data_IF_904028771260
#
_entry.id   IF_904028771260
#
_cell.length_a   1.000
_cell.length_b   1.000
_cell.length_c   1.000
_cell.angle_alpha   90.00
_cell.angle_beta   90.00
_cell.angle_gamma   90.00
#
_symmetry.space_group_name_H-M   'P 1'
#
loop_
_entity.id
_entity.type
_entity.pdbx_description
1 polymer ?
#
# COMPACT_ATOMS: atom_id res chain seq x y z
N UNK A 1 14.81 27.83 -16.06
CA UNK A 1 15.30 27.47 -17.09
C UNK A 1 16.43 26.14 -16.44
N UNK A 2 16.86 24.96 -17.12
CA UNK A 2 17.69 23.95 -16.69
C UNK A 2 19.01 24.87 -15.29
N UNK A 3 19.34 26.07 -15.77
CA UNK A 3 20.67 26.80 -15.14
C UNK A 3 20.10 27.05 -14.11
N UNK A 4 18.73 27.75 -14.07
CA UNK A 4 18.02 28.09 -12.85
C UNK A 4 17.93 27.10 -11.44
N UNK A 5 17.40 25.82 -12.13
CA UNK A 5 17.29 24.84 -11.61
C UNK A 5 18.54 24.41 -10.59
N UNK A 6 19.71 24.38 -11.45
CA UNK A 6 21.16 23.74 -10.56
C UNK A 6 21.81 25.01 -9.70
N UNK A 7 21.14 26.41 -9.80
CA UNK A 7 21.38 27.41 -9.22
C UNK A 7 20.87 27.47 -8.12
N UNK A 8 19.62 26.81 -7.67
CA UNK A 8 18.93 26.82 -6.69
C UNK A 8 19.50 26.07 -5.39
N UNK A 9 19.20 26.41 -4.05
CA UNK A 9 20.22 25.56 -3.16
C UNK A 9 19.36 24.68 -2.73
N UNK A 10 19.83 23.23 -2.20
CA UNK A 10 19.22 21.92 -2.49
C UNK A 10 17.72 21.84 -1.36
N UNK A 11 17.94 22.80 -0.66
CA UNK A 11 16.15 22.72 0.23
C UNK A 11 15.20 23.08 -0.95
N UNK A 12 15.80 24.28 -1.41
CA UNK A 12 14.71 25.03 -2.22
C UNK A 12 14.62 24.21 -3.36
N UNK A 13 15.79 23.64 -4.42
CA UNK A 13 15.38 22.52 -5.13
C UNK A 13 14.60 21.48 -5.09
N UNK A 14 14.32 20.62 -3.72
CA UNK A 14 13.42 19.86 -3.43
C UNK A 14 12.10 20.43 -3.08
N UNK A 15 11.58 21.58 -2.91
CA UNK A 15 10.83 22.13 -2.66
C UNK A 15 10.31 22.26 -3.66
N UNK A 16 10.86 22.95 -4.82
CA UNK A 16 10.39 23.37 -6.52
C UNK A 16 10.07 21.77 -7.39
N UNK A 17 10.96 20.14 -6.61
CA UNK A 17 10.55 19.33 -7.21
C UNK A 17 9.34 19.06 -7.09
N UNK A 18 8.87 19.14 -5.78
CA UNK A 18 7.45 18.91 -5.42
C UNK A 18 6.06 20.01 -5.83
N UNK A 19 6.64 21.34 -5.57
CA UNK A 19 5.47 22.11 -5.55
C UNK A 19 4.93 21.98 -6.77
N UNK A 20 6.41 22.49 -7.88
CA UNK A 20 6.71 22.58 -8.83
C UNK A 20 7.00 24.08 -8.96
N UNK A 21 7.41 24.81 -8.26
CA UNK A 21 6.79 26.23 -8.36
C UNK A 21 8.30 26.66 -7.62
N UNK A 22 8.69 28.20 -7.82
CA UNK A 22 9.88 28.78 -7.69
C UNK A 22 8.98 29.71 -6.23
N UNK A 23 7.78 29.85 -6.31
CA UNK A 23 6.77 30.97 -5.85
C UNK A 23 6.33 32.28 -6.55
N UNK A 24 7.63 32.92 -7.70
CA UNK A 24 7.42 33.91 -8.34
C UNK A 24 6.64 32.85 -10.05
N UNK A 25 7.25 31.50 -9.81
CA UNK A 25 7.21 30.92 -11.47
C UNK A 25 6.73 29.48 -11.40
N UNK A 26 6.28 29.31 -12.33
CA UNK A 26 5.98 27.38 -12.59
C UNK A 26 6.60 26.71 -12.99
N UNK A 27 7.49 25.92 -12.85
CA UNK A 27 8.41 25.48 -13.63
C UNK A 27 7.72 23.43 -13.93
N UNK A 28 6.82 23.04 -12.86
CA UNK A 28 6.56 21.61 -13.52
C UNK A 28 5.01 21.98 -12.67
N UNK A 29 4.03 20.70 -13.43
CA UNK A 29 3.06 20.54 -12.29
C UNK A 29 2.86 20.01 -10.94
N UNK A 30 2.41 20.88 -9.44
CA UNK A 30 2.26 19.94 -8.65
C UNK A 30 2.38 18.82 -7.86
N UNK A 31 2.91 18.06 -7.31
CA UNK A 31 2.79 16.18 -7.28
C UNK A 31 2.00 16.23 -5.82
N UNK A 32 0.69 16.53 -5.62
CA UNK A 32 -0.29 16.45 -4.72
C UNK A 32 -0.11 15.01 -4.17
N UNK A 33 -0.08 14.03 -5.01
CA UNK A 33 -0.09 12.67 -4.63
C UNK A 33 1.20 12.12 -3.85
N UNK A 34 2.32 12.86 -3.77
CA UNK A 34 3.26 12.45 -2.79
C UNK A 34 3.25 12.04 -1.30
N UNK A 35 1.92 12.81 -1.45
CA UNK A 35 1.17 12.22 0.05
C UNK A 35 0.74 10.95 0.38
N UNK A 36 0.73 10.04 -0.87
CA UNK A 36 0.60 8.57 -0.81
C UNK A 36 1.42 7.87 -1.43
N UNK A 37 2.61 7.93 -0.22
CA UNK A 37 3.89 7.41 0.09
C UNK A 37 3.94 5.59 -0.19
N UNK A 38 3.02 4.84 -0.22
CA UNK A 38 2.67 4.05 -0.67
C UNK A 38 3.24 3.61 -1.66
N UNK A 39 2.38 4.30 -3.14
CA UNK A 39 2.61 3.90 -4.09
C UNK A 39 4.15 3.84 -4.61
N UNK A 40 4.95 4.94 -4.27
CA UNK A 40 6.30 5.37 -4.66
C UNK A 40 7.22 4.42 -4.36
N UNK A 41 7.06 3.39 -3.74
CA UNK A 41 8.30 2.40 -2.94
C UNK A 41 7.50 1.40 -2.42
N UNK A 42 8.06 0.04 -2.59
CA UNK A 42 7.27 -1.37 -2.02
C UNK A 42 8.59 -1.92 -1.55
N UNK A 43 8.95 -2.03 0.31
CA UNK A 43 9.55 -3.07 1.00
C UNK A 43 8.93 -4.54 1.13
N UNK A 44 9.43 -5.69 0.94
CA UNK A 44 9.33 -6.56 0.90
C UNK A 44 10.60 -7.86 1.54
N UNK A 45 10.34 -7.72 2.96
CA UNK A 45 11.37 -8.31 3.61
C UNK A 45 12.58 -7.21 3.46
N UNK A 46 13.84 -7.57 2.94
CA UNK A 46 14.76 -7.36 3.02
C UNK A 46 15.13 -5.99 1.42
N UNK A 47 14.32 -6.03 0.66
CA UNK A 47 14.16 -5.66 -0.54
C UNK A 47 13.04 -4.53 -0.90
N UNK A 48 13.72 -3.62 -1.38
CA UNK A 48 13.24 -2.72 -1.90
C UNK A 48 12.87 -2.60 -3.30
N UNK A 49 11.38 -2.19 -3.91
CA UNK A 49 11.12 -1.96 -5.36
C UNK A 49 10.90 -0.40 -5.34
N UNK A 50 11.07 0.10 -5.94
CA UNK A 50 11.14 0.85 -6.78
C UNK A 50 9.68 1.21 -7.38
N UNK A 51 8.64 1.95 -7.49
CA UNK A 51 7.22 1.92 -7.43
C UNK A 51 7.19 2.96 -8.80
N UNK A 52 6.63 2.38 -9.96
CA UNK A 52 6.33 2.75 -11.30
C UNK A 52 4.76 2.95 -11.66
N UNK A 53 4.62 4.36 -11.41
CA UNK A 53 3.58 5.12 -11.54
C UNK A 53 2.73 4.91 -13.10
N UNK A 54 1.66 4.50 -13.07
CA UNK A 54 0.70 4.16 -13.91
C UNK A 54 0.43 5.05 -14.95
N UNK A 55 0.09 6.34 -13.91
CA UNK A 55 -0.39 7.61 -15.07
C UNK A 55 0.64 8.81 -15.19
N UNK A 56 0.82 9.29 -16.17
CA UNK A 56 1.64 10.17 -16.51
C UNK A 56 2.30 11.24 -15.37
N UNK A 57 1.12 12.17 -14.75
CA UNK A 57 0.98 12.94 -13.87
C UNK A 57 1.50 12.40 -12.68
N UNK A 58 1.80 10.85 -12.29
CA UNK A 58 2.42 10.56 -11.23
C UNK A 58 4.33 10.22 -11.57
N UNK A 59 4.55 9.83 -12.85
CA UNK A 59 6.25 9.52 -12.66
C UNK A 59 6.98 10.53 -12.53
N UNK A 60 6.58 11.28 -12.30
CA UNK A 60 7.85 12.71 -11.17
C UNK A 60 8.27 12.03 -9.87
N UNK A 61 7.00 11.25 -9.21
CA UNK A 61 6.95 10.28 -8.33
C UNK A 61 8.46 9.63 -8.03
N UNK A 62 7.67 8.42 -9.26
CA UNK A 62 8.62 7.57 -9.32
C UNK A 62 10.36 8.25 -9.48
N UNK A 63 10.16 9.48 -10.11
CA UNK A 63 11.75 9.62 -10.54
C UNK A 63 12.60 10.24 -9.64
N UNK A 64 11.61 11.08 -8.73
CA UNK A 64 12.31 11.59 -7.47
C UNK A 64 12.39 10.19 -6.44
N UNK A 65 11.67 9.20 -6.36
CA UNK A 65 11.45 8.06 -5.33
C UNK A 65 12.64 7.46 -6.09
N UNK A 66 13.00 6.89 -7.03
CA UNK A 66 14.86 6.12 -7.58
C UNK A 66 15.07 7.08 -7.24
N UNK A 67 15.79 8.74 -6.93
CA UNK A 67 16.59 9.12 -6.56
C UNK A 67 17.32 8.98 -5.15
N UNK A 68 15.79 9.31 -4.87
CA UNK A 68 15.92 8.92 -3.00
C UNK A 68 16.61 7.72 -3.14
N UNK A 69 15.94 6.57 -3.49
CA UNK A 69 16.81 5.43 -3.13
C UNK A 69 17.90 4.43 -3.54
N UNK A 70 18.32 5.35 -4.28
CA UNK A 70 19.93 5.21 -5.10
C UNK A 70 20.58 5.58 -4.62
N UNK A 71 20.50 6.80 -4.14
CA UNK A 71 21.42 7.73 -3.39
C UNK A 71 21.40 8.52 -2.14
N UNK A 72 20.23 8.40 -1.83
CA UNK A 72 20.65 8.97 -0.34
C UNK A 72 21.35 8.03 0.65
N UNK A 73 21.97 8.20 1.66
CA UNK A 73 22.81 7.22 2.65
C UNK A 73 22.01 6.45 3.09
N UNK A 74 20.71 6.33 3.76
CA UNK A 74 19.89 5.65 4.43
C UNK A 74 19.71 4.46 3.61
N UNK A 75 19.81 4.05 2.21
CA UNK A 75 19.42 3.44 1.73
C UNK A 75 20.71 2.89 0.58
N UNK A 76 21.84 3.15 0.94
CA UNK A 76 23.24 3.12 0.29
C UNK A 76 23.41 1.85 0.80
N UNK A 77 23.14 0.84 1.77
CA UNK A 77 23.76 -0.42 2.27
C UNK A 77 22.54 -1.32 0.89
N UNK A 78 21.36 -0.93 0.92
CA UNK A 78 20.31 -1.95 0.37
C UNK A 78 20.82 -2.04 -1.14
N UNK A 79 21.26 -0.53 -1.42
CA UNK A 79 21.82 -0.54 -3.14
C UNK A 79 22.77 -1.18 -3.38
N UNK A 80 24.16 -1.27 -2.50
CA UNK A 80 25.25 -1.82 -2.82
C UNK A 80 25.16 -3.32 -2.95
N UNK A 81 24.23 -3.94 -1.68
CA UNK A 81 23.95 -5.48 -1.87
C UNK A 81 23.12 -5.73 -2.49
N UNK A 82 22.76 -4.97 -3.53
CA UNK A 82 21.63 -5.43 -5.08
C UNK A 82 20.39 -6.00 -4.42
N UNK A 83 19.84 -5.04 -3.67
CA UNK A 83 18.39 -5.14 -2.96
C UNK A 83 17.18 -4.78 -3.20
N UNK A 84 17.80 -3.46 -4.16
CA UNK A 84 16.82 -2.36 -4.24
C UNK A 84 16.62 -3.19 -5.94
N UNK A 85 15.17 -3.21 -6.37
CA UNK A 85 14.87 -4.38 -7.32
C UNK A 85 14.43 -2.71 -8.20
N UNK A 86 14.51 -2.10 -9.27
CA UNK A 86 14.55 -1.15 -10.21
C UNK A 86 13.71 -2.28 -11.25
N UNK A 87 12.66 -2.03 -11.60
CA UNK A 87 11.87 -2.96 -13.19
C UNK A 87 11.94 -1.52 -14.27
N UNK A 88 12.40 0.04 -14.43
CA UNK A 88 12.29 0.84 -15.24
C UNK A 88 13.51 0.63 -15.72
N UNK A 89 14.14 -0.49 -15.62
CA UNK A 89 16.13 -0.27 -16.82
C UNK A 89 16.92 0.44 -16.33
N UNK A 90 17.19 0.78 -14.85
CA UNK A 90 17.94 2.14 -14.87
C UNK A 90 17.26 3.64 -14.89
N UNK A 91 15.72 3.62 -15.02
CA UNK A 91 14.83 4.64 -15.23
C UNK A 91 14.48 4.83 -17.06
N UNK A 92 15.01 4.05 -17.77
CA UNK A 92 15.14 4.17 -18.74
C UNK A 92 13.40 4.12 -19.41
N UNK A 93 12.74 3.21 -18.93
CA UNK A 93 11.21 3.10 -18.75
C UNK A 93 10.23 4.29 -18.22
N UNK A 94 11.21 4.70 -16.95
CA UNK A 94 10.67 6.57 -16.70
C UNK A 94 10.95 7.71 -17.86
N UNK A 95 11.89 7.41 -18.20
CA UNK A 95 12.49 8.74 -19.59
C UNK A 95 11.78 8.29 -20.87
N UNK A 96 11.71 6.60 -21.39
CA UNK A 96 11.60 6.60 -22.92
C UNK A 96 10.32 6.26 -23.18
N UNK A 97 9.31 5.37 -22.25
CA UNK A 97 8.27 4.70 -22.19
C UNK A 97 8.48 3.09 -23.12
N UNK A 98 9.67 2.63 -23.06
CA UNK A 98 9.67 1.45 -24.20
C UNK A 98 8.82 0.08 -23.64
N UNK A 99 8.30 0.01 -22.90
CA UNK A 99 7.56 -0.89 -21.84
C UNK A 99 6.64 -0.24 -20.94
N UNK A 100 5.49 -0.70 -21.21
CA UNK A 100 4.06 -0.33 -20.56
C UNK A 100 4.65 -1.16 -18.81
N UNK A 101 5.10 -0.87 -18.31
CA UNK A 101 5.49 -1.52 -16.75
C UNK A 101 5.03 -0.44 -16.32
N UNK A 102 3.72 -0.93 -15.10
CA UNK A 102 3.77 -0.53 -14.09
C UNK A 102 3.66 -1.37 -12.65
N UNK A 103 3.94 -0.89 -11.37
CA UNK A 103 3.48 -1.65 -10.20
C UNK A 103 3.48 -0.24 -9.26
N UNK A 104 2.48 -0.36 -8.29
CA UNK A 104 2.11 0.99 -7.58
C UNK A 104 2.25 -0.28 -5.82
N UNK A 105 2.58 0.20 -4.94
CA UNK A 105 2.78 -0.26 -3.79
C UNK A 105 1.72 -0.82 -2.93
N UNK A 106 -0.04 -0.20 -3.61
CA UNK A 106 -1.57 -0.50 -3.04
C UNK A 106 -1.42 -1.51 -3.27
N UNK A 107 -0.79 -2.32 -4.50
CA UNK A 107 -1.21 -3.37 -5.54
C UNK A 107 0.02 -5.02 -4.22
N UNK A 108 0.63 -4.02 -3.67
CA UNK A 108 1.34 -5.56 -3.35
C UNK A 108 1.42 -5.55 -1.66
N UNK A 109 1.07 -6.57 -1.47
CA UNK A 109 1.17 -6.74 0.13
C UNK A 109 1.49 -8.01 0.93
N UNK A 110 2.90 -7.59 1.40
CA UNK A 110 3.57 -8.74 2.80
C UNK A 110 2.54 -9.10 3.51
N UNK A 111 1.90 -10.57 2.98
CA UNK A 111 1.00 -11.16 3.91
C UNK A 111 1.39 -11.88 5.05
N UNK A 112 2.79 -12.55 4.75
CA UNK A 112 3.31 -13.12 5.63
C UNK A 112 5.12 -12.81 5.58
N UNK A 113 5.96 -13.15 6.25
CA UNK A 113 7.60 -13.13 5.80
C UNK A 113 7.62 -14.05 4.18
N UNK A 114 6.94 -15.34 4.32
CA UNK A 114 7.19 -16.74 3.09
C UNK A 114 5.84 -16.08 1.77
N UNK A 115 5.04 -15.12 2.23
CA UNK A 115 3.75 -15.05 1.02
C UNK A 115 3.67 -14.08 0.74
N UNK A 116 3.88 -13.80 -0.27
CA UNK A 116 3.44 -12.18 -0.82
C UNK A 116 2.05 -12.28 -1.23
N UNK A 117 1.11 -11.77 -1.53
CA UNK A 117 0.01 -11.22 -2.47
C UNK A 117 0.23 -10.02 -3.14
N UNK A 118 0.13 -9.98 -4.45
CA UNK A 118 0.13 -9.08 -5.23
C UNK A 118 -1.11 -9.02 -6.60
N UNK A 119 -1.23 -7.91 -7.02
CA UNK A 119 -3.31 -7.47 -7.58
C UNK A 119 -2.25 -6.73 -8.82
N UNK A 120 -2.79 -7.41 -9.78
CA UNK A 120 -3.43 -6.95 -10.99
C UNK A 120 -4.40 -6.04 -11.55
N UNK A 121 -3.96 -4.42 -11.73
CA UNK A 121 -5.00 -3.44 -11.44
C UNK A 121 -5.13 -2.24 -12.32
N UNK A 122 -6.40 -1.11 -12.77
CA UNK A 122 -5.56 -0.32 -13.00
C UNK A 122 -4.69 0.39 -13.14
N UNK A 123 -3.60 0.19 -12.10
CA UNK A 123 -2.47 0.91 -11.76
C UNK A 123 -1.04 -0.15 -11.62
N UNK A 124 -1.16 -1.60 -11.92
CA UNK A 124 -0.64 -2.21 -11.96
C UNK A 124 -0.78 -3.28 -12.68
N UNK A 125 0.39 -3.23 -13.88
CA UNK A 125 0.56 -4.11 -15.31
C UNK A 125 0.63 -5.60 -14.99
N UNK A 126 0.03 -6.37 -15.16
CA UNK A 126 0.69 -8.50 -15.21
C UNK A 126 1.76 -8.29 -15.79
N UNK A 127 2.41 -7.73 -16.57
CA UNK A 127 3.70 -7.65 -17.08
C UNK A 127 4.94 -7.56 -16.08
N UNK A 128 4.80 -6.60 -14.90
CA UNK A 128 5.56 -5.84 -14.04
C UNK A 128 5.19 -7.02 -12.62
N UNK A 129 4.20 -7.60 -12.70
CA UNK A 129 4.09 -8.56 -11.89
C UNK A 129 4.66 -9.87 -12.03
N UNK A 130 4.71 -10.38 -13.25
CA UNK A 130 5.59 -11.20 -13.47
C UNK A 130 6.98 -11.40 -13.57
N UNK A 131 7.45 -10.14 -14.13
CA UNK A 131 9.07 -10.06 -13.69
C UNK A 131 9.52 -9.92 -12.24
N UNK A 132 8.76 -9.28 -11.24
CA UNK A 132 8.58 -9.09 -9.75
C UNK A 132 9.22 -10.48 -9.36
N UNK A 133 7.55 -11.39 -9.44
CA UNK A 133 7.30 -12.60 -9.56
C UNK A 133 8.33 -13.21 -9.40
N UNK A 134 9.27 -13.01 -10.52
CA UNK A 134 10.27 -14.22 -11.18
C UNK A 134 11.92 -13.65 -10.22
N UNK A 135 11.89 -11.99 -10.34
CA UNK A 135 13.17 -12.00 -9.57
C UNK A 135 12.92 -11.87 -8.26
N UNK A 136 11.70 -11.73 -7.72
CA UNK A 136 11.84 -11.91 -6.08
C UNK A 136 11.66 -13.90 -6.00
N UNK A 137 11.32 -14.63 -6.86
CA UNK A 137 12.02 -15.99 -6.63
C UNK A 137 13.02 -16.44 -6.51
N UNK A 138 13.83 -16.20 -8.10
CA UNK A 138 15.54 -15.95 -7.92
C UNK A 138 16.03 -15.58 -7.00
N UNK A 139 15.90 -14.61 -6.28
CA UNK A 139 16.67 -14.21 -4.93
C UNK A 139 15.98 -14.77 -3.79
N UNK A 140 15.09 -15.74 -3.47
CA UNK A 140 14.96 -16.06 -2.52
C UNK A 140 13.95 -15.29 -1.49
N UNK A 141 13.44 -14.31 -2.10
CA UNK A 141 13.21 -13.26 -1.15
C UNK A 141 11.64 -13.89 -0.09
N UNK A 142 10.61 -14.75 -1.37
CA UNK A 142 9.64 -15.08 -0.52
C UNK A 142 9.67 -16.62 -1.25
N UNK A 143 8.62 -17.45 -0.30
CA UNK A 143 8.53 -18.91 -1.15
C UNK A 143 7.37 -18.68 -1.74
N UNK A 144 5.93 -18.07 -1.38
CA UNK A 144 4.70 -18.32 -1.93
C UNK A 144 4.23 -16.51 -2.81
N UNK A 145 4.22 -16.53 -3.35
CA UNK A 145 3.35 -15.11 -4.14
C UNK A 145 1.67 -15.41 -5.13
N UNK A 146 0.99 -15.05 -4.03
CA UNK A 146 -0.76 -14.88 -4.79
C UNK A 146 -1.03 -14.07 -5.22
N UNK A 147 -1.60 -13.86 -6.67
CA UNK A 147 -1.81 -13.00 -7.62
C UNK A 147 -3.10 -13.21 -8.04
N UNK A 148 -3.99 -11.98 -7.97
CA UNK A 148 -5.02 -11.81 -7.77
C UNK A 148 -5.34 -10.40 -9.41
N UNK A 149 -6.76 -10.79 -9.88
CA UNK A 149 -6.80 -9.72 -10.54
C UNK A 149 -8.00 -9.06 -10.12
N UNK A 150 -7.53 -7.59 -10.11
CA UNK A 150 -9.11 -6.76 -9.70
C UNK A 150 -10.13 -5.92 -10.95
N UNK A 151 -11.27 -6.01 -10.63
CA UNK A 151 -12.14 -5.56 -12.06
C UNK A 151 -11.57 -4.42 -12.13
N UNK A 152 -11.45 -4.21 -13.29
CA UNK A 152 -10.87 -2.71 -14.06
C UNK A 152 -12.37 -1.87 -13.86
N UNK A 153 -12.52 -1.65 -12.71
CA UNK A 153 -13.56 0.04 -12.32
C UNK A 153 -12.78 0.87 -10.99
N UNK A 154 -13.36 1.68 -11.30
CA UNK A 154 -13.01 3.47 -10.79
C UNK A 154 -13.01 3.16 -9.76
N UNK A 155 -13.86 1.97 -9.09
CA UNK A 155 -13.71 2.35 -7.51
C UNK A 155 -12.90 1.29 -6.67
N UNK A 156 -12.01 0.74 -7.71
CA UNK A 156 -11.12 -0.46 -6.82
C UNK A 156 -9.80 0.27 -7.72
N UNK A 157 -9.14 0.34 -6.94
CA UNK A 157 -7.45 1.52 -7.75
C UNK A 157 -6.57 0.50 -7.43
N UNK A 158 -6.78 0.07 -6.32
CA UNK A 158 -5.48 -1.01 -5.65
C UNK A 158 -6.24 -2.10 -5.14
N UNK A 159 -5.17 -2.77 -4.85
CA UNK A 159 -5.28 -4.32 -3.25
C UNK A 159 -6.13 -3.67 -2.25
N UNK A 160 -4.95 -2.94 -1.32
CA UNK A 160 -5.46 -1.88 -0.11
C UNK A 160 -6.24 -1.11 0.25
N UNK A 161 -7.01 -0.88 -0.99
CA UNK A 161 -8.71 -0.40 -1.15
C UNK A 161 -9.76 -1.11 -0.83
N UNK A 162 -9.74 -2.58 -0.73
CA UNK A 162 -10.81 -3.39 -0.66
C UNK A 162 -10.33 -5.23 0.18
N UNK A 163 -8.81 -4.51 0.52
CA UNK A 163 -8.12 -5.79 1.18
C UNK A 163 -6.84 -5.31 2.17
N UNK A 164 -7.17 -5.34 3.56
CA UNK A 164 -5.97 -5.48 4.17
C UNK A 164 -5.85 -6.34 5.74
N UNK A 165 -4.91 -6.74 5.63
CA UNK A 165 -4.63 -7.23 6.64
C UNK A 165 -4.36 -6.60 8.19
N UNK A 166 -5.19 -6.89 9.29
CA UNK A 166 -5.07 -5.81 10.92
C UNK A 166 -4.33 -6.45 11.92
N UNK A 167 -4.12 -8.02 11.55
CA UNK A 167 -3.64 -8.47 12.54
C UNK A 167 -2.86 -9.96 11.97
N UNK A 168 -2.44 -10.77 12.98
CA UNK A 168 -2.09 -12.04 12.71
C UNK A 168 -2.71 -13.09 12.19
N UNK A 169 -4.47 -12.54 12.38
CA UNK A 169 -5.51 -13.53 11.63
C UNK A 169 -6.34 -12.80 11.44
N UNK A 170 -6.65 -11.88 11.59
CA UNK A 170 -7.90 -10.82 10.68
C UNK A 170 -7.18 -10.19 10.30
N UNK A 171 -8.43 -9.83 8.92
CA UNK A 171 -8.09 -8.98 7.87
C UNK A 171 -9.23 -8.57 7.49
N UNK A 172 -9.42 -7.19 7.02
CA UNK A 172 -10.62 -6.04 7.02
C UNK A 172 -10.78 -6.45 5.41
N UNK A 173 -11.93 -6.99 4.87
CA UNK A 173 -12.23 -6.99 2.96
C UNK A 173 -13.48 -6.58 2.80
N UNK A 174 -13.96 -6.09 1.46
CA UNK A 174 -15.11 -5.56 0.68
C UNK A 174 -15.51 -7.28 0.25
N UNK A 175 -16.54 -7.29 0.93
CA UNK A 175 -17.04 -9.27 0.71
C UNK A 175 -17.22 -9.26 -0.49
N UNK A 176 -17.86 -8.56 -1.52
CA UNK A 176 -18.31 -8.90 -2.67
C UNK A 176 -17.21 -9.03 -3.58
N UNK A 177 -15.74 -8.35 -3.49
CA UNK A 177 -14.45 -8.91 -4.32
C UNK A 177 -13.83 -10.41 -3.66
N UNK A 178 -13.83 -9.88 -2.13
CA UNK A 178 -12.77 -10.53 -1.34
C UNK A 178 -12.96 -11.98 -1.17
N UNK A 179 -14.43 -12.14 -0.70
CA UNK A 179 -14.88 -13.29 -0.12
C UNK A 179 -16.03 -13.99 -0.95
N UNK A 180 -16.38 -13.76 -2.09
CA UNK A 180 -17.60 -14.24 -3.30
C UNK A 180 -16.40 -14.83 -4.10
N UNK A 181 -16.41 -15.97 -4.17
CA UNK A 181 -16.35 -17.20 -4.80
C UNK A 181 -16.36 -16.76 -6.55
N UNK A 182 -15.53 -16.65 -7.60
CA UNK A 182 -15.27 -16.61 -8.81
C UNK A 182 -15.60 -14.66 -9.20
N UNK A 183 -15.46 -13.63 -8.05
CA UNK A 183 -15.31 -12.14 -8.45
C UNK A 183 -14.16 -11.76 -8.37
N UNK A 184 -13.25 -12.05 -7.30
CA UNK A 184 -11.91 -12.54 -8.24
C UNK A 184 -10.84 -13.67 -7.29
N UNK A 185 -11.01 -14.76 -8.15
CA UNK A 185 -10.04 -15.24 -7.90
C UNK A 185 -8.77 -15.48 -7.69
N UNK A 186 -7.69 -16.63 -7.36
CA UNK A 186 -6.39 -15.86 -6.52
C UNK A 186 -5.47 -16.98 -7.26
N UNK A 187 -4.84 -16.96 -7.92
CA UNK A 187 -3.53 -17.97 -8.50
C UNK A 187 -2.16 -18.03 -7.32
N UNK A 188 -1.92 -18.73 -6.08
CA UNK A 188 -0.89 -18.91 -5.59
C UNK A 188 -0.08 -19.78 -6.45
N UNK A 189 1.42 -18.96 -6.75
CA UNK A 189 2.67 -19.67 -7.23
C UNK A 189 3.62 -20.20 -5.66
N UNK A 190 4.29 -20.71 -6.08
CA UNK A 190 5.78 -21.50 -5.05
C UNK A 190 6.84 -21.56 -5.42
N UNK A 191 7.89 -21.16 -5.23
CA UNK A 191 9.21 -21.21 -5.36
C UNK A 191 9.92 -22.48 -6.08
N UNK A 192 9.12 -23.22 -5.67
CA UNK A 192 9.59 -25.04 -6.79
C UNK A 192 8.33 -24.82 -8.27
N UNK A 193 7.89 -23.37 -8.50
CA UNK A 193 6.96 -23.92 -9.68
C UNK A 193 5.62 -24.35 -9.86
N UNK A 194 4.99 -24.83 -8.69
CA UNK A 194 3.46 -25.19 -8.39
C UNK A 194 2.74 -23.83 -8.80
N UNK A 195 1.74 -24.19 -9.29
CA UNK A 195 0.69 -23.55 -9.58
C UNK A 195 -0.52 -23.67 -9.15
N UNK A 196 -1.45 -23.51 -8.22
CA UNK A 196 -2.92 -23.90 -7.81
C UNK A 196 -3.68 -22.24 -7.88
N UNK A 197 -4.75 -22.35 -8.28
CA UNK A 197 -6.37 -21.45 -8.58
C UNK A 197 -6.91 -21.67 -7.18
N UNK A 198 -7.52 -20.55 -6.64
CA UNK A 198 -8.58 -20.81 -5.73
C UNK A 198 -9.86 -20.01 -6.57
N UNK A 199 -10.94 -20.47 -5.85
CA UNK A 199 -12.06 -19.61 -6.09
C UNK A 199 -12.05 -17.75 -5.85
N UNK A 200 -11.95 -17.66 -4.52
CA UNK A 200 -11.77 -16.16 -3.95
C UNK A 200 -10.40 -16.09 -3.49
N UNK A 201 -9.87 -14.84 -2.53
CA UNK A 201 -8.66 -14.70 -2.25
C UNK A 201 -8.64 -15.43 -0.67
N UNK A 202 -10.28 -15.23 -0.18
CA UNK A 202 -10.47 -15.79 0.97
C UNK A 202 -10.45 -16.89 1.17
N UNK A 203 -10.67 -17.58 0.48
CA UNK A 203 -10.74 -19.28 0.12
C UNK A 203 -9.18 -19.93 0.28
N UNK A 204 -8.45 -19.28 -0.71
CA UNK A 204 -7.07 -19.07 -0.43
C UNK A 204 -6.27 -19.21 0.78
N UNK A 205 -6.83 -17.81 1.63
CA UNK A 205 -5.97 -17.96 2.63
C UNK A 205 -6.39 -18.70 3.50
N UNK A 206 -8.23 -18.77 3.67
CA UNK A 206 -8.10 -19.85 4.64
C UNK A 206 -7.74 -21.17 4.84
N UNK A 207 -7.61 -21.55 3.54
CA UNK A 207 -6.64 -23.14 3.12
C UNK A 207 -5.25 -22.59 3.43
N UNK A 208 -4.48 -21.72 3.44
CA UNK A 208 -3.37 -21.53 4.08
C UNK A 208 -3.23 -21.27 5.34
N UNK A 209 -4.21 -20.73 6.26
CA UNK A 209 -4.60 -20.02 7.37
C UNK A 209 -5.73 -20.25 7.82
N UNK A 210 -6.02 -21.14 8.33
CA UNK A 210 -7.33 -21.82 8.97
C UNK A 210 -8.00 -20.74 9.91
N UNK A 211 -6.86 -20.60 10.61
CA UNK A 211 -7.29 -19.57 11.65
C UNK A 211 -7.85 -18.23 11.30
N UNK A 212 -7.43 -18.01 9.76
CA UNK A 212 -7.74 -16.43 9.46
C UNK A 212 -9.36 -16.61 9.36
N UNK A 213 -9.94 -14.71 10.05
CA UNK A 213 -11.00 -14.21 10.07
C UNK A 213 -10.90 -13.26 9.57
N UNK A 214 -12.35 -13.14 8.97
CA UNK A 214 -12.41 -11.74 7.76
C UNK A 214 -13.51 -11.02 8.73
N UNK A 215 -13.24 -9.96 8.86
CA UNK A 215 -14.20 -8.55 9.23
C UNK A 215 -14.69 -7.66 7.47
N UNK A 216 -15.84 -7.68 7.72
CA UNK A 216 -16.86 -7.40 6.49
C UNK A 216 -16.70 -5.31 6.38
N UNK A 217 -16.07 -4.77 5.78
CA UNK A 217 -16.15 -3.71 5.47
C UNK A 217 -17.57 -3.17 4.80
N UNK A 218 -18.09 -2.19 6.37
CA UNK A 218 -19.53 -1.75 6.15
C UNK A 218 -20.48 -2.65 6.47
N UNK A 219 -20.07 -4.00 7.43
CA UNK A 219 -20.91 -4.90 8.16
C UNK A 219 -21.36 -6.10 6.87
N UNK A 220 -20.75 -5.82 5.45
CA UNK A 220 -21.23 -6.76 4.91
C UNK A 220 -22.72 -6.43 4.07
N UNK A 221 -23.03 -4.98 4.19
CA UNK A 221 -24.78 -4.99 3.81
C UNK A 221 -24.53 -3.92 2.94
N UNK A 222 -24.57 -3.89 1.81
CA UNK A 222 -25.84 -2.43 0.91
C UNK A 222 -26.30 -1.81 1.43
N UNK A 223 -26.51 -0.90 1.35
CA UNK A 223 -25.31 -0.09 0.12
C UNK A 223 -23.97 0.57 1.35
N UNK A 224 -23.86 -0.02 2.94
CA UNK A 224 -22.69 0.71 3.44
C UNK A 224 -21.64 0.04 3.41
N UNK A 225 -21.51 -0.91 3.04
CA UNK A 225 -20.33 -1.82 2.23
C UNK A 225 -19.64 -0.98 1.01
N UNK A 226 -20.49 -0.40 0.15
CA UNK A 226 -19.82 0.50 -1.04
C UNK A 226 -19.54 1.82 -1.23
N UNK A 227 -20.41 2.00 -0.08
CA UNK A 227 -20.03 3.30 0.61
C UNK A 227 -18.62 3.56 1.63
N UNK A 228 -18.51 2.74 2.44
CA UNK A 228 -17.40 2.85 2.85
C UNK A 228 -15.89 2.20 2.69
N UNK A 229 -16.38 1.11 1.33
CA UNK A 229 -15.14 1.09 0.52
C UNK A 229 -14.35 2.33 -0.35
N UNK A 230 -15.76 2.80 -0.72
CA UNK A 230 -15.47 4.24 -1.44
C UNK A 230 -14.58 5.02 -0.66
N UNK A 231 -14.47 5.04 0.68
CA UNK A 231 -14.02 5.98 1.50
C UNK A 231 -12.88 5.73 2.34
N UNK A 232 -12.31 4.28 2.05
CA UNK A 232 -11.25 3.78 2.54
C UNK A 232 -11.81 2.81 3.50
N UNK A 233 -12.71 2.15 3.89
CA UNK A 233 -12.97 1.03 4.84
C UNK A 233 -12.12 0.29 5.06
N UNK A 234 -11.92 -0.39 3.79
CA UNK A 234 -10.51 -1.47 3.77
C UNK A 234 -9.54 -1.01 4.08
N UNK A 235 -9.23 0.46 4.41
CA UNK A 235 -7.16 0.82 3.95
C UNK A 235 -6.81 0.85 5.33
N UNK A 236 -6.95 0.36 6.33
CA UNK A 236 -6.39 0.01 7.82
C UNK A 236 -4.99 0.14 7.78
N UNK A 237 -4.10 0.85 8.42
CA UNK A 237 -2.76 0.71 9.12
C UNK A 237 -2.17 0.46 10.22
N UNK A 238 -1.68 -1.05 10.38
CA UNK A 238 -1.51 -1.92 11.12
C UNK A 238 -0.20 -1.54 11.44
N UNK A 239 0.35 -0.78 12.57
CA UNK A 239 1.32 -0.12 13.55
C UNK A 239 1.95 -1.35 14.40
N UNK A 240 0.98 -2.06 14.51
CA UNK A 240 1.24 -3.34 16.09
C UNK A 240 0.22 -4.62 15.55
N UNK A 241 0.47 -5.25 16.11
CA UNK A 241 -0.56 -6.37 16.07
C UNK A 241 -1.90 -6.19 16.49
N UNK A 242 -2.83 -6.25 15.86
CA UNK A 242 -4.41 -5.86 16.18
C UNK A 242 -4.64 -4.05 16.52
N UNK A 243 -3.41 -3.27 15.73
CA UNK A 243 -3.75 -1.82 16.43
C UNK A 243 -3.43 -1.07 15.07
N UNK A 244 -4.56 -0.90 14.83
CA UNK A 244 -4.55 -0.19 13.48
C UNK A 244 -5.41 1.47 13.61
N UNK A 245 -4.58 1.85 12.24
CA UNK A 245 -5.24 3.61 12.37
C UNK A 245 -6.38 2.89 10.99
N UNK A 246 -7.43 3.89 10.81
CA UNK A 246 -8.28 4.48 10.07
C UNK A 246 -9.20 5.55 10.16
N UNK A 247 -10.28 5.88 9.68
CA UNK A 247 -10.76 7.03 9.19
C UNK A 247 -12.06 6.73 10.49
N UNK A 248 -12.52 7.95 10.69
CA UNK A 248 -13.51 8.13 11.65
C UNK A 248 -14.97 8.15 10.86
N UNK A 249 -15.37 8.21 9.47
CA UNK A 249 -16.18 8.00 8.51
C UNK A 249 -16.79 7.27 8.68
N UNK A 250 -16.13 5.76 8.62
CA UNK A 250 -16.46 4.61 8.32
C UNK A 250 -17.61 4.13 9.64
N UNK A 251 -18.44 4.28 9.76
CA UNK A 251 -19.10 3.94 11.19
C UNK A 251 -19.48 2.96 11.11
N UNK A 252 -20.09 2.10 9.98
CA UNK A 252 -20.35 0.61 10.19
C UNK A 252 -19.08 -0.32 10.17
N UNK A 253 -18.51 -0.38 8.89
CA UNK A 253 -16.96 -1.13 9.33
C UNK A 253 -16.04 -0.95 10.59
N UNK A 254 -16.01 0.60 11.20
CA UNK A 254 -15.95 0.51 12.46
C UNK A 254 -16.51 -0.08 13.89
N UNK A 255 -17.82 -0.46 13.63
CA UNK A 255 -18.92 -0.91 14.39
C UNK A 255 -18.48 -2.73 13.98
N UNK A 256 -18.16 -3.26 13.14
CA UNK A 256 -17.48 -4.05 12.72
C UNK A 256 -16.34 -4.56 13.67
N UNK A 257 -15.44 -3.69 13.36
CA UNK A 257 -14.26 -3.89 14.58
C UNK A 257 -14.85 -3.78 15.73
N UNK A 258 -15.59 -2.96 16.01
CA UNK A 258 -15.91 -3.10 17.77
C UNK A 258 -16.65 -4.68 18.22
N UNK A 259 -17.46 -4.75 17.29
CA UNK A 259 -18.28 -6.03 17.89
C UNK A 259 -17.14 -7.24 17.56
N UNK A 260 -16.14 -7.03 16.96
CA UNK A 260 -14.75 -8.34 17.25
C UNK A 260 -13.72 -7.94 18.35
N UNK A 261 -14.38 -7.23 19.05
CA UNK A 261 -13.79 -7.05 20.42
C UNK A 261 -12.33 -5.96 20.40
N UNK A 262 -12.41 -4.77 19.36
CA UNK A 262 -11.51 -4.05 19.50
C UNK A 262 -11.70 -2.70 20.21
N UNK A 263 -11.18 -2.25 20.63
CA UNK A 263 -11.25 -0.67 21.36
C UNK A 263 -11.22 0.36 20.10
N UNK A 264 -12.42 0.60 20.08
CA UNK A 264 -12.03 2.38 19.42
C UNK A 264 -11.56 3.74 19.57
N UNK A 265 -10.54 4.22 19.72
CA UNK A 265 -10.23 5.73 20.25
C UNK A 265 -9.93 6.57 19.16
N UNK A 266 -10.21 7.80 19.39
CA UNK A 266 -9.55 9.09 18.29
C UNK A 266 -8.42 9.21 18.74
N UNK A 267 -7.47 9.36 17.65
CA UNK A 267 -5.87 9.58 17.83
C UNK A 267 -5.61 10.85 18.95
N UNK A 268 -6.35 11.84 18.81
CA UNK A 268 -6.22 12.75 19.99
C UNK A 268 -6.56 12.17 21.28
N UNK A 269 -7.36 11.61 21.56
CA UNK A 269 -7.78 11.38 23.11
C UNK A 269 -6.67 10.31 23.22
N UNK A 270 -6.17 9.17 22.33
CA UNK A 270 -5.16 8.40 23.06
C UNK A 270 -3.69 9.24 23.21
N UNK A 271 -3.55 10.38 22.54
CA UNK A 271 -2.27 11.03 22.70
C UNK A 271 -2.33 11.84 24.08
N UNK A 272 -3.73 11.82 24.30
CA UNK A 272 -3.98 12.52 25.90
C UNK A 272 -3.63 11.34 27.33
N UNK A 273 -4.25 10.25 26.89
CA UNK A 273 -3.98 9.60 27.45
C UNK A 273 -2.50 8.82 27.75
N UNK A 274 -1.71 8.80 26.60
CA UNK A 274 -0.12 8.58 26.94
C UNK A 274 0.35 10.13 27.86
N UNK A 275 -0.05 10.87 27.23
CA UNK A 275 0.54 12.27 28.14
C UNK A 275 0.26 12.03 29.66
N UNK A 276 -0.71 11.56 29.99
CA UNK A 276 -1.39 11.28 31.54
C UNK A 276 -0.79 10.41 32.35
N UNK A 277 0.09 9.36 31.41
CA UNK A 277 0.18 8.27 32.21
C UNK A 277 -0.93 6.99 32.27
N UNK A 278 -1.93 7.32 31.44
CA UNK A 278 -3.39 6.41 31.69
C UNK A 278 -2.85 5.41 30.85
N UNK A 279 -2.19 5.13 29.83
CA UNK A 279 -2.00 4.41 28.83
C UNK A 279 -0.27 4.08 28.38
N UNK A 280 -0.20 3.15 28.86
CA UNK A 280 1.49 2.95 28.00
C UNK A 280 1.38 2.36 26.86
N UNK A 281 1.95 3.19 25.63
CA UNK A 281 2.32 2.87 24.31
C UNK A 281 2.56 1.45 24.10
N UNK A 282 3.56 0.92 24.44
CA UNK A 282 3.88 -0.30 24.26
C UNK A 282 2.89 -1.77 24.83
N UNK A 283 2.25 -1.26 25.52
CA UNK A 283 1.01 -2.19 26.05
C UNK A 283 -0.47 -2.09 25.36
N UNK A 284 -0.51 -1.55 24.65
CA UNK A 284 -1.82 -1.04 23.60
C UNK A 284 -1.55 -2.56 22.87
N UNK A 285 -2.99 -2.82 22.89
CA UNK A 285 -3.67 -4.07 21.73
C UNK A 285 -5.04 -4.16 21.75
N UNK A 286 -5.34 -4.62 20.44
CA UNK A 286 -6.28 -4.75 19.92
C UNK A 286 -7.34 -3.23 20.06
N UNK A 287 -6.64 -2.27 19.48
CA UNK A 287 -7.10 -1.03 19.19
C UNK A 287 -7.11 -0.35 17.52
N UNK A 288 -8.12 0.33 17.38
CA UNK A 288 -8.66 0.98 16.06
C UNK A 288 -8.14 2.83 16.63
N UNK A 289 -7.64 2.87 16.11
CA UNK A 289 -7.04 4.30 16.44
C UNK A 289 -7.93 5.39 14.93
N UNK A 290 -8.97 6.04 15.25
CA UNK A 290 -9.52 6.88 14.26
C UNK A 290 -8.89 8.37 13.86
N UNK A 291 -8.65 8.55 12.85
CA UNK A 291 -8.22 10.19 11.85
C UNK A 291 -9.39 10.51 11.46
N UNK A 292 -9.27 11.70 11.96
CA UNK A 292 -10.24 13.14 11.28
C UNK A 292 -9.87 12.54 9.86
N UNK A 293 -11.71 12.51 8.94
CA UNK A 293 -11.16 12.33 7.33
C UNK A 293 -12.11 13.51 6.70
N UNK A 294 -12.08 14.51 7.39
CA UNK A 294 -12.94 15.74 6.64
C UNK A 294 -11.90 16.17 5.38
N UNK A 295 -10.45 15.97 5.23
CA UNK A 295 -9.97 16.95 3.83
C UNK A 295 -9.17 15.46 3.45
N UNK A 296 -8.19 14.63 4.17
CA UNK A 296 -7.48 13.55 3.59
C UNK A 296 -8.47 12.66 2.68
N UNK A 297 -9.19 12.30 3.34
CA UNK A 297 -10.01 11.51 2.74
C UNK A 297 -10.75 11.48 1.15
N UNK A 298 -10.80 12.98 0.81
CA UNK A 298 -10.69 13.54 -0.58
C UNK A 298 -10.26 13.12 -1.78
N UNK A 299 -9.29 12.89 -1.41
CA UNK A 299 -8.20 12.03 -2.02
C UNK A 299 -7.98 10.81 -2.57
N UNK A 300 -9.11 10.25 -2.09
CA UNK A 300 -9.31 8.65 -1.73
C UNK A 300 -8.11 7.70 -1.51
N UNK A 301 -7.99 7.57 -0.23
CA UNK A 301 -6.69 7.07 0.20
C UNK A 301 -6.67 7.15 1.53
N UNK A 302 -6.34 6.15 2.46
CA UNK A 302 -6.45 5.74 3.92
C UNK A 302 -5.02 6.05 4.34
N UNK A 303 -5.31 5.57 5.44
CA UNK A 303 -3.86 5.53 6.26
C UNK A 303 -3.17 4.50 5.77
N UNK A 304 -3.75 3.57 5.07
CA UNK A 304 -1.86 2.48 4.62
C UNK A 304 -1.87 3.11 3.08
N UNK A 305 -2.31 3.75 2.29
CA UNK A 305 -2.28 4.59 1.23
C UNK A 305 -1.17 5.78 1.66
N UNK A 306 -1.41 6.53 2.94
CA UNK A 306 -0.50 7.35 2.72
C UNK A 306 1.08 6.93 3.65
N UNK A 307 1.47 6.23 3.90
CA UNK A 307 2.61 5.12 4.49
C UNK A 307 3.16 3.92 3.52
N UNK A 308 4.28 4.50 4.04
CA UNK A 308 5.42 2.99 3.33
C UNK A 308 6.21 2.66 4.13
N UNK A 309 5.93 1.75 5.12
CA UNK A 309 7.03 1.21 5.95
C UNK A 309 8.12 0.68 5.41
N UNK A 310 9.33 1.14 6.15
CA UNK A 310 10.66 0.81 6.06
C UNK A 310 11.15 -0.41 6.58
N UNK A 311 10.67 -0.75 7.85
CA UNK A 311 11.29 -1.40 8.91
C UNK A 311 9.73 -1.98 9.15
N UNK A 312 9.39 -3.16 9.63
CA UNK A 312 8.37 -3.78 10.32
C UNK A 312 9.14 -5.40 11.13
N UNK A 313 9.17 -5.39 12.56
CA UNK A 313 9.08 -6.70 13.40
C UNK A 313 8.18 -7.37 13.02
#
# INVERSE_FOLDING_TARGET
SFNELVSLESKILASVLITGSTGTKIIFNPLPNLIFTRDIGIVINDHLIIGLASKEARKRESLIANFIFTHHPIFKELFDIDKIIDLSNGGQTLLHGQENLSVEGGDVMVFNKDHLIMASSERTSPLALQKLKDILFSKGVVDRITMVDLPKNRYCMHLDTVFTKISSNECVGFQPLIMKDHKMSATQYTIDGKAEVFPSLSSLLISDYPDMEFIECGEGIAPFDEREQWTDGCNLFAVKDGVCFTYDRNIKTNAALEEKGYRLIKAADLIQEFKKGLMDPSKIERTIITLPSSELSRARGGPHCMTMPLIRS
#
